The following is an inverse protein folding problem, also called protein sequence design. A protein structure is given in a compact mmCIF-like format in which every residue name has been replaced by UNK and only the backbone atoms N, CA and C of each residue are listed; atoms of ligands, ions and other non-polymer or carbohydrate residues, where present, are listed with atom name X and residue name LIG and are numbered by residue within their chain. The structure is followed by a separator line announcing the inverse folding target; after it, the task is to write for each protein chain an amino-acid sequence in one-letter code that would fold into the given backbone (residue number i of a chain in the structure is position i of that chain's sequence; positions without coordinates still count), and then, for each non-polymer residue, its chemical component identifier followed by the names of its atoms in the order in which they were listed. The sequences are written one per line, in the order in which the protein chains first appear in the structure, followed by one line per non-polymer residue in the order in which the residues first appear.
data_IF_565907938369
#
_entry.id   IF_565907938369
#
_cell.length_a   1.000
_cell.length_b   1.000
_cell.length_c   1.000
_cell.angle_alpha   90.00
_cell.angle_beta   90.00
_cell.angle_gamma   90.00
#
_symmetry.space_group_name_H-M   'P 1'
#
loop_
_entity.id
_entity.type
_entity.pdbx_description
1 polymer ?
#
# COMPACT_ATOMS: atom_id res chain seq x y z
N UNK A 1 17.42 15.07 14.20
CA UNK A 1 17.01 13.42 14.41
C UNK A 1 16.96 12.77 12.98
N UNK A 2 17.87 12.15 13.18
CA UNK A 2 17.55 10.32 11.86
C UNK A 2 16.19 10.21 11.65
N UNK A 3 15.48 10.06 10.35
CA UNK A 3 14.29 9.87 10.56
C UNK A 3 14.66 7.82 10.16
N UNK A 4 14.03 7.64 11.22
CA UNK A 4 13.92 5.83 10.91
C UNK A 4 13.80 5.63 9.28
N UNK A 5 14.45 4.96 9.18
CA UNK A 5 14.46 4.04 7.42
C UNK A 5 13.02 3.29 7.51
N UNK A 6 12.62 3.64 6.39
CA UNK A 6 11.45 2.61 6.04
C UNK A 6 11.33 1.50 5.96
N UNK A 7 10.45 0.97 6.99
CA UNK A 7 10.39 -0.36 7.08
C UNK A 7 9.29 -1.16 5.46
N UNK A 8 9.66 -2.57 5.11
CA UNK A 8 8.51 -3.15 4.32
C UNK A 8 7.34 -3.28 5.05
N UNK A 9 7.41 -3.28 6.15
CA UNK A 9 6.44 -3.12 7.14
C UNK A 9 5.15 -1.93 7.03
N UNK A 10 6.30 -0.68 7.04
CA UNK A 10 5.90 0.68 6.58
C UNK A 10 4.65 0.95 5.23
N UNK A 11 5.51 0.31 4.47
CA UNK A 11 5.42 0.41 2.86
C UNK A 11 3.78 -0.81 2.93
N UNK A 12 3.67 -1.84 3.35
CA UNK A 12 2.67 -2.69 2.58
C UNK A 12 1.04 -2.29 3.47
N UNK A 13 1.63 -1.78 5.06
CA UNK A 13 0.34 -1.61 5.53
C UNK A 13 0.04 0.04 4.88
N UNK A 14 0.77 0.98 4.17
CA UNK A 14 0.36 2.16 3.56
C UNK A 14 -0.53 1.39 2.29
N UNK A 15 0.24 0.53 1.52
CA UNK A 15 -0.31 -0.29 0.25
C UNK A 15 -1.98 -0.65 0.47
N UNK A 16 -1.79 -1.26 1.64
CA UNK A 16 -3.40 -2.00 2.01
C UNK A 16 -3.94 -0.89 2.56
N UNK A 17 -3.76 -0.19 3.21
CA UNK A 17 -4.69 1.21 3.55
C UNK A 17 -5.57 1.83 2.35
N UNK A 18 -4.34 2.18 1.48
CA UNK A 18 -4.78 3.05 0.53
C UNK A 18 -5.93 1.60 -0.40
N UNK A 19 -5.64 0.32 -0.88
CA UNK A 19 -6.49 -0.70 -1.62
C UNK A 19 -7.71 -0.41 -0.72
N UNK A 20 -7.76 -0.86 0.79
CA UNK A 20 -9.00 -0.59 1.49
C UNK A 20 -9.62 0.44 1.46
N UNK A 21 -9.03 1.48 0.83
CA UNK A 21 -10.14 3.00 0.64
C UNK A 21 -10.32 2.84 -0.57
N UNK A 22 -10.83 1.52 -1.59
CA UNK A 22 -10.93 1.57 -2.68
C UNK A 22 -10.16 2.34 -3.98
N UNK A 23 -8.98 2.88 -3.33
CA UNK A 23 -8.33 3.26 -4.34
C UNK A 23 -6.99 1.95 -5.11
N UNK A 24 -7.24 1.91 -6.03
CA UNK A 24 -6.08 1.14 -7.03
C UNK A 24 -4.46 1.53 -7.19
N UNK A 25 -3.64 0.92 -6.11
CA UNK A 25 -2.36 1.40 -6.22
C UNK A 25 -1.58 1.46 -7.97
N UNK A 26 -1.08 2.17 -8.17
CA UNK A 26 0.04 1.77 -9.30
C UNK A 26 1.09 1.37 -8.89
N UNK A 27 1.77 2.41 -8.38
CA UNK A 27 3.34 2.73 -7.88
C UNK A 27 3.61 3.27 -6.71
N UNK A 28 4.40 3.04 -5.80
CA UNK A 28 4.92 3.30 -4.89
C UNK A 28 6.30 3.93 -4.62
N UNK A 29 6.26 5.16 -4.18
CA UNK A 29 7.86 5.95 -4.25
C UNK A 29 8.22 6.22 -2.83
N UNK A 30 9.53 5.83 -2.30
CA UNK A 30 9.47 6.30 -1.02
C UNK A 30 11.16 7.72 -1.62
N UNK A 31 10.45 8.42 -0.63
CA UNK A 31 12.04 9.64 -1.17
C UNK A 31 13.04 9.89 0.34
N UNK A 32 13.80 10.48 -0.01
CA UNK A 32 15.31 10.10 0.83
C UNK A 32 14.64 10.65 2.16
N UNK A 33 14.09 11.39 2.17
CA UNK A 33 13.00 11.85 4.02
C UNK A 33 12.50 10.80 4.40
N UNK A 34 12.20 9.76 3.95
CA UNK A 34 11.24 8.65 4.50
C UNK A 34 10.15 8.86 4.20
N UNK A 35 9.34 9.72 3.45
CA UNK A 35 8.41 10.09 2.83
C UNK A 35 7.71 8.79 2.14
N UNK A 36 6.74 7.94 2.21
CA UNK A 36 5.99 6.90 1.04
C UNK A 36 4.66 7.68 0.48
N UNK A 37 5.39 8.32 -1.06
CA UNK A 37 3.97 8.12 -1.96
C UNK A 37 3.50 7.54 -2.53
N UNK A 38 2.40 7.21 -2.57
CA UNK A 38 0.94 6.01 -3.17
C UNK A 38 0.76 7.08 -4.42
N UNK A 39 1.48 6.67 -5.57
CA UNK A 39 0.91 6.93 -6.94
C UNK A 39 -0.50 5.97 -7.55
N UNK A 40 -1.51 6.47 -7.75
CA UNK A 40 -3.21 5.69 -7.85
C UNK A 40 -3.05 5.84 -8.67
N UNK A 41 -3.76 5.10 -9.29
CA UNK A 41 -4.84 4.80 -10.80
C UNK A 41 -5.74 4.73 -11.11
N UNK A 42 -6.63 5.89 -11.61
CA UNK A 42 -7.75 5.72 -11.99
C UNK A 42 -8.28 4.19 -12.61
N UNK A 43 -9.59 3.92 -11.84
CA UNK A 43 -10.41 2.46 -12.38
C UNK A 43 -10.34 2.38 -13.85
N UNK A 44 -11.02 3.36 -14.34
CA UNK A 44 -11.53 4.03 -15.51
C UNK A 44 -10.25 4.14 -16.79
N UNK A 45 -9.10 4.58 -15.89
CA UNK A 45 -7.35 4.26 -17.09
C UNK A 45 -7.49 2.41 -17.61
N UNK A 46 -6.91 2.56 -18.79
CA UNK A 46 -6.87 1.39 -19.42
C UNK A 46 -5.66 0.86 -18.30
N UNK A 47 -5.71 -0.40 -18.16
CA UNK A 47 -4.28 -1.06 -17.74
C UNK A 47 -3.37 -1.07 -18.16
N UNK A 48 -1.90 -0.18 -18.05
CA UNK A 48 -1.09 -0.29 -18.33
C UNK A 48 -0.29 -1.81 -17.49
N UNK A 49 -0.35 -2.69 -18.37
CA UNK A 49 0.04 -4.01 -17.76
C UNK A 49 1.10 -3.99 -17.61
N UNK A 50 0.91 -4.02 -16.03
CA UNK A 50 2.21 -4.61 -15.11
C UNK A 50 1.71 -5.88 -14.19
N UNK A 51 2.46 -7.10 -14.90
CA UNK A 51 2.22 -8.28 -14.18
C UNK A 51 2.12 -8.34 -12.83
N UNK A 52 1.06 -8.04 -12.74
CA UNK A 52 0.03 -8.17 -10.89
C UNK A 52 0.77 -9.60 -10.39
N UNK A 53 1.28 -9.39 -9.30
CA UNK A 53 1.71 -10.02 -7.85
C UNK A 53 0.53 -10.80 -7.45
N UNK A 54 -0.17 -11.59 -7.55
CA UNK A 54 -1.00 -11.99 -6.80
C UNK A 54 -0.59 -11.81 -5.35
N UNK A 55 -0.94 -10.62 -4.50
CA UNK A 55 -1.04 -10.80 -3.11
C UNK A 55 -0.97 -11.68 -2.17
N UNK A 56 0.24 -12.42 -1.62
CA UNK A 56 0.24 -13.54 -0.64
C UNK A 56 -0.44 -12.91 0.65
N UNK A 57 -1.34 -13.73 1.50
CA UNK A 57 -1.73 -13.27 3.03
C UNK A 57 -0.56 -12.88 3.48
N UNK A 58 -0.59 -11.73 4.45
CA UNK A 58 0.91 -11.28 5.16
C UNK A 58 -0.17 -10.83 6.44
N UNK A 59 0.97 -10.66 7.61
CA UNK A 59 1.13 -10.64 9.40
C UNK A 59 0.28 -8.83 9.18
N UNK A 60 -0.04 -7.80 8.19
CA UNK A 60 -1.05 -6.79 8.38
C UNK A 60 -2.10 -6.85 7.88
N UNK A 61 -2.58 -7.89 7.30
CA UNK A 61 -4.53 -8.28 6.92
C UNK A 61 -5.13 -8.58 8.36
N UNK A 62 -4.10 -9.15 9.43
CA UNK A 62 -5.13 -8.80 10.58
C UNK A 62 -5.17 -7.16 11.16
N UNK A 63 -3.85 -6.63 10.95
CA UNK A 63 -3.94 -5.33 11.96
C UNK A 63 -5.31 -4.61 11.10
N UNK A 64 -5.34 -4.58 10.04
CA UNK A 64 -6.35 -3.54 8.95
C UNK A 64 -7.93 -3.99 9.48
N UNK A 65 -8.04 -5.45 9.72
CA UNK A 65 -9.21 -5.96 10.18
C UNK A 65 -9.82 -5.32 11.34
N UNK A 66 -10.33 -4.11 11.61
CA UNK A 66 -11.35 -3.97 12.75
C UNK A 66 -11.76 -4.93 13.55
N UNK A 67 -11.64 -5.68 14.46
CA UNK A 67 -11.83 -6.00 15.98
C UNK A 67 -13.77 -5.42 16.31
N UNK A 68 -14.44 -5.71 15.58
CA UNK A 68 -16.09 -4.96 15.06
C UNK A 68 -16.55 -5.15 14.04
N UNK A 69 -17.64 -6.05 13.64
CA UNK A 69 -18.75 -6.21 12.82
C UNK A 69 -19.05 -8.10 12.71
N UNK A 70 -19.30 -8.30 14.38
CA UNK A 70 -20.40 -9.18 14.71
C UNK A 70 -21.44 -9.33 14.08
#
# INVERSE_FOLDING_TARGET
MPRAPVSQASITRTVKAVAGAGVRVGRVEIKPDGTIVVHTIDADSPPVMLPVQSGEANEWDEVLEPEGSR
#
